data_IF_019100806865
#
_entry.id   IF_019100806865
#
_cell.length_a   1.000
_cell.length_b   1.000
_cell.length_c   1.000
_cell.angle_alpha   90.00
_cell.angle_beta   90.00
_cell.angle_gamma   90.00
#
_symmetry.space_group_name_H-M   'P 1'
#
loop_
_entity.id
_entity.type
_entity.pdbx_description
1 polymer ?
#
# COMPACT_ATOMS: atom_id res chain seq x y z
N UNK A 1 24.37 24.52 -6.65
CA UNK A 1 23.34 25.07 -7.09
C UNK A 1 22.35 23.92 -8.18
N UNK A 2 21.57 23.31 -7.99
CA UNK A 2 20.99 22.75 -8.56
C UNK A 2 20.04 23.11 -10.13
N UNK A 3 20.64 22.62 -11.52
CA UNK A 3 20.16 23.09 -12.40
C UNK A 3 18.41 23.61 -12.95
N UNK A 4 17.98 22.25 -11.63
CA UNK A 4 16.39 22.29 -12.49
C UNK A 4 15.80 22.89 -11.06
N UNK A 5 16.25 23.78 -10.22
CA UNK A 5 15.61 23.41 -8.68
C UNK A 5 13.84 24.52 -9.55
N UNK A 6 13.40 25.56 -10.70
CA UNK A 6 12.15 25.89 -10.98
C UNK A 6 11.33 24.84 -11.20
N UNK A 7 12.03 23.96 -12.20
CA UNK A 7 11.58 22.72 -12.74
C UNK A 7 10.61 21.72 -11.76
N UNK A 8 12.03 21.46 -10.46
CA UNK A 8 11.39 20.62 -9.08
C UNK A 8 10.59 21.49 -8.66
N UNK A 9 10.43 22.99 -8.47
CA UNK A 9 9.19 23.69 -7.39
C UNK A 9 7.91 23.83 -7.43
N UNK A 10 7.80 23.91 -9.39
CA UNK A 10 6.70 23.99 -9.96
C UNK A 10 6.43 22.68 -10.23
N UNK A 11 6.97 21.89 -10.85
CA UNK A 11 5.93 20.67 -11.04
C UNK A 11 5.70 19.99 -9.38
N UNK A 12 6.36 19.55 -8.08
CA UNK A 12 5.86 19.45 -6.90
C UNK A 12 4.90 20.37 -6.43
N UNK A 13 5.23 21.55 -6.52
CA UNK A 13 4.30 22.57 -5.94
C UNK A 13 2.42 22.56 -6.61
N UNK A 14 2.24 21.97 -7.46
CA UNK A 14 1.10 21.60 -7.97
C UNK A 14 0.33 19.68 -7.38
N UNK A 15 1.22 18.92 -7.46
CA UNK A 15 1.20 18.24 -6.55
C UNK A 15 0.72 18.53 -5.13
N UNK A 16 1.81 19.81 -4.41
CA UNK A 16 1.02 20.10 -3.11
C UNK A 16 0.23 20.93 -3.19
N UNK A 17 -0.34 21.55 -4.18
CA UNK A 17 -1.44 22.39 -4.28
C UNK A 17 -2.74 21.23 -4.38
N UNK A 18 -2.62 20.37 -5.48
CA UNK A 18 -3.75 18.86 -5.56
C UNK A 18 -3.97 18.70 -3.79
N UNK A 19 -3.03 18.07 -3.26
CA UNK A 19 -3.24 17.09 -1.97
C UNK A 19 -3.60 18.51 -0.90
N UNK A 20 -3.60 19.56 -1.09
CA UNK A 20 -4.35 20.82 0.06
C UNK A 20 -5.61 20.30 -0.74
N UNK A 21 -5.77 20.73 -1.69
CA UNK A 21 -7.23 20.57 -2.12
C UNK A 21 -8.24 19.42 -1.54
N UNK A 22 -7.19 18.61 -1.85
CA UNK A 22 -7.95 17.32 -1.41
C UNK A 22 -8.50 17.01 -0.30
N UNK A 23 -7.34 17.52 0.78
CA UNK A 23 -7.71 17.98 2.33
C UNK A 23 -8.81 18.43 2.83
N UNK A 24 -8.88 19.41 1.51
CA UNK A 24 -10.70 20.13 1.68
C UNK A 24 -11.62 19.56 1.55
N UNK A 25 -11.63 18.53 0.91
CA UNK A 25 -12.62 18.01 0.77
C UNK A 25 -13.67 17.19 0.79
N UNK A 26 -14.97 17.61 0.91
CA UNK A 26 -15.98 17.52 2.26
C UNK A 26 -17.53 16.79 0.77
N UNK A 27 -17.80 15.95 1.28
CA UNK A 27 -19.07 15.54 0.98
C UNK A 27 -19.99 15.76 1.83
N UNK A 28 -21.70 15.21 1.68
CA UNK A 28 -22.50 15.09 2.43
C UNK A 28 -22.26 14.35 3.37
N UNK A 29 -22.06 13.06 3.28
CA UNK A 29 -21.39 12.14 4.27
C UNK A 29 -20.10 12.03 4.36
N UNK A 30 -19.51 11.32 5.83
CA UNK A 30 -17.96 11.28 5.92
C UNK A 30 -17.08 9.98 5.30
N UNK A 31 -18.51 9.04 5.41
CA UNK A 31 -17.65 7.68 4.33
C UNK A 31 -17.23 8.22 3.54
N UNK A 32 -18.21 8.81 1.87
CA UNK A 32 -17.69 9.37 0.25
C UNK A 32 -16.75 10.13 0.77
N UNK A 33 -16.37 11.06 1.82
CA UNK A 33 -15.40 11.82 1.79
C UNK A 33 -14.09 11.43 1.96
N UNK A 34 -14.06 10.49 3.12
CA UNK A 34 -12.84 9.40 2.72
C UNK A 34 -12.43 8.46 2.09
N UNK A 35 -13.19 7.60 0.97
CA UNK A 35 -13.15 6.91 -0.05
C UNK A 35 -12.47 8.22 -1.04
N UNK A 36 -13.22 9.28 -1.43
CA UNK A 36 -12.95 10.07 -2.40
C UNK A 36 -11.31 10.90 -2.21
N UNK A 37 -11.36 11.02 -0.81
CA UNK A 37 -9.77 11.35 -0.51
C UNK A 37 -8.88 10.45 -0.63
N UNK A 38 -9.11 9.22 -0.05
CA UNK A 38 -8.39 8.25 -0.74
C UNK A 38 -7.90 7.69 -2.09
N UNK A 39 -8.46 7.50 -2.89
CA UNK A 39 -8.90 7.67 -4.15
C UNK A 39 -8.07 8.77 -5.49
N UNK A 40 -8.13 9.88 -4.35
CA UNK A 40 -7.32 10.84 -4.77
C UNK A 40 -5.91 10.55 -4.57
N UNK A 41 -5.81 10.86 -3.12
CA UNK A 41 -4.15 10.43 -2.64
C UNK A 41 -3.30 9.08 -3.82
N UNK A 42 -3.88 8.12 -3.84
CA UNK A 42 -3.45 6.88 -4.63
C UNK A 42 -3.33 7.42 -6.22
N UNK A 43 -3.84 8.23 -6.40
CA UNK A 43 -4.24 8.61 -7.62
C UNK A 43 -2.99 9.89 -7.45
N UNK A 44 -2.54 11.10 -7.47
CA UNK A 44 -1.41 11.37 -6.82
C UNK A 44 -0.10 11.19 -6.55
N UNK A 45 0.22 9.84 -5.84
CA UNK A 45 0.95 8.80 -5.51
C UNK A 45 1.26 7.80 -7.00
N UNK A 46 0.32 7.16 -7.44
CA UNK A 46 0.64 6.58 -9.27
C UNK A 46 1.22 7.63 -10.19
N UNK A 47 0.59 8.74 -10.11
CA UNK A 47 1.22 9.78 -10.79
C UNK A 47 2.59 10.41 -10.73
N UNK A 48 3.32 10.43 -9.30
CA UNK A 48 4.59 10.61 -8.81
C UNK A 48 5.68 9.18 -9.39
N UNK A 49 4.92 7.95 -8.96
CA UNK A 49 5.25 6.77 -9.64
C UNK A 49 5.58 6.43 -10.57
N UNK A 50 4.92 7.55 -11.60
CA UNK A 50 5.33 7.26 -13.53
C UNK A 50 6.43 8.13 -13.50
N UNK A 51 6.38 9.04 -12.65
CA UNK A 51 7.50 10.20 -12.88
C UNK A 51 8.79 9.76 -12.84
N UNK A 52 9.39 8.91 -11.28
CA UNK A 52 10.44 8.68 -11.02
C UNK A 52 10.55 7.38 -11.81
N UNK A 53 9.06 6.00 -12.24
CA UNK A 53 9.77 4.77 -12.91
C UNK A 53 8.75 4.67 -13.99
N UNK A 54 9.35 5.53 -15.46
CA UNK A 54 8.23 5.95 -16.32
C UNK A 54 8.49 4.69 -17.03
N UNK A 55 9.20 3.62 -17.20
CA UNK A 55 9.39 2.41 -18.21
C UNK A 55 8.75 1.17 -17.24
N UNK A 56 8.84 1.04 -16.21
CA UNK A 56 7.74 0.03 -15.72
C UNK A 56 6.45 -0.21 -15.43
N UNK A 57 5.72 -1.41 -15.42
CA UNK A 57 4.59 -1.58 -15.18
C UNK A 57 3.66 -1.06 -14.19
N UNK A 58 2.17 -0.84 -14.17
CA UNK A 58 1.60 0.29 -13.05
C UNK A 58 1.96 -0.69 -11.71
N UNK A 59 1.96 -1.90 -11.36
CA UNK A 59 1.89 -2.25 -10.22
C UNK A 59 3.44 -2.16 -10.00
N UNK A 60 4.41 -2.73 -10.91
CA UNK A 60 6.24 -2.60 -9.93
C UNK A 60 6.02 -1.23 -9.41
N UNK A 61 5.90 -0.27 -10.79
CA UNK A 61 6.51 1.42 -10.28
C UNK A 61 5.82 1.95 -8.92
N UNK A 62 4.46 1.42 -8.89
CA UNK A 62 3.90 1.68 -7.58
C UNK A 62 4.52 0.94 -6.39
N UNK A 63 4.48 -0.13 -6.17
CA UNK A 63 4.92 -0.69 -5.05
C UNK A 63 6.80 -0.20 -4.92
N UNK A 64 7.27 -0.34 -6.19
CA UNK A 64 8.57 -0.05 -5.84
C UNK A 64 8.79 1.62 -5.33
N UNK A 65 8.40 2.47 -6.19
CA UNK A 65 7.86 3.63 -5.78
C UNK A 65 7.35 3.89 -3.82
N UNK A 66 6.52 3.29 -3.28
CA UNK A 66 6.34 3.38 -2.15
C UNK A 66 7.60 2.82 -1.11
N UNK A 67 7.74 1.79 -1.67
CA UNK A 67 9.67 1.44 -0.82
C UNK A 67 10.59 2.14 -0.70
N UNK A 68 10.95 3.21 -2.01
CA UNK A 68 11.64 4.04 -2.23
C UNK A 68 11.48 5.71 -1.26
N UNK A 69 10.18 6.04 -1.62
CA UNK A 69 9.81 7.15 -1.09
C UNK A 69 8.75 7.36 -0.07
N UNK A 70 8.47 6.39 0.45
CA UNK A 70 6.97 6.83 1.54
C UNK A 70 7.35 6.53 2.88
N UNK A 71 8.86 6.33 2.98
CA UNK A 71 9.30 5.98 4.35
C UNK A 71 8.28 5.00 5.42
N UNK A 72 7.76 4.42 4.75
CA UNK A 72 6.71 3.20 5.16
C UNK A 72 7.47 2.10 6.11
N UNK A 73 7.65 2.45 6.93
CA UNK A 73 8.37 1.19 7.95
C UNK A 73 8.00 -0.04 7.71
N UNK A 74 6.86 -0.17 7.76
CA UNK A 74 6.49 -1.69 7.66
C UNK A 74 5.78 -2.19 6.41
N UNK A 75 6.26 -1.55 5.22
CA UNK A 75 5.27 -1.73 3.73
C UNK A 75 5.91 -2.95 3.35
N UNK A 76 7.30 -3.87 3.61
CA UNK A 76 7.71 -4.83 3.29
C UNK A 76 7.46 -5.83 4.54
N UNK A 77 6.90 -6.04 5.53
CA UNK A 77 6.37 -6.78 6.24
C UNK A 77 5.12 -7.82 6.16
N UNK A 78 5.19 -8.89 6.00
CA UNK A 78 4.07 -9.91 5.89
C UNK A 78 2.83 -9.93 6.61
N UNK A 79 1.73 -9.35 5.69
CA UNK A 79 0.91 -9.70 6.87
C UNK A 79 0.25 -10.97 7.63
N UNK A 80 0.28 -11.38 8.68
CA UNK A 80 -0.53 -13.04 9.57
C UNK A 80 -1.51 -12.97 8.83
N UNK A 81 -2.38 -12.03 9.08
CA UNK A 81 -4.31 -12.63 9.08
C UNK A 81 -4.40 -12.92 7.51
N UNK A 82 -3.74 -12.16 6.70
CA UNK A 82 -3.59 -12.40 5.19
C UNK A 82 -2.94 -14.02 4.68
N UNK A 83 -2.00 -13.81 5.37
CA UNK A 83 -1.38 -15.52 5.78
C UNK A 83 -2.03 -16.23 6.00
N UNK A 84 -2.54 -16.40 6.99
CA UNK A 84 -3.19 -17.12 7.41
C UNK A 84 -4.43 -17.71 7.25
N UNK A 85 -4.96 -16.95 6.67
CA UNK A 85 -6.73 -17.22 5.47
C UNK A 85 -6.22 -17.85 4.43
N UNK A 86 -4.44 -17.60 3.37
CA UNK A 86 -4.07 -18.44 2.75
C UNK A 86 -3.84 -20.01 3.17
N UNK A 87 -3.41 -20.09 4.03
CA UNK A 87 -3.11 -21.38 4.78
C UNK A 87 -3.82 -22.13 5.55
N UNK A 88 -5.13 -21.76 5.19
CA UNK A 88 -6.64 -22.28 5.59
C UNK A 88 -6.82 -22.66 4.70
N UNK A 89 -6.76 -22.05 3.62
CA UNK A 89 -7.58 -22.55 2.36
C UNK A 89 -6.75 -23.47 1.34
N UNK A 90 -5.36 -23.71 1.60
CA UNK A 90 -4.53 -24.57 1.32
C UNK A 90 -3.95 -25.54 2.55
N UNK A 91 -4.31 -26.78 2.63
CA UNK A 91 -4.24 -27.93 3.70
C UNK A 91 -2.62 -28.47 3.44
N UNK A 92 -2.16 -28.04 2.53
CA UNK A 92 -0.94 -28.85 1.98
C UNK A 92 0.21 -29.16 3.08
N UNK A 93 0.63 -30.33 3.29
CA UNK A 93 1.17 -30.85 4.70
C UNK A 93 2.50 -30.15 4.41
N UNK A 94 3.19 -29.67 3.39
CA UNK A 94 5.04 -29.26 3.32
C UNK A 94 4.92 -27.91 4.16
N UNK A 95 3.73 -26.77 4.59
CA UNK A 95 3.10 -25.81 4.81
C UNK A 95 3.05 -25.67 6.22
N UNK A 96 2.71 -27.12 7.10
CA UNK A 96 2.56 -27.77 8.16
C UNK A 96 2.98 -26.50 9.25
N UNK A 97 4.80 -26.39 9.41
CA UNK A 97 5.58 -25.89 10.22
C UNK A 97 5.25 -24.24 10.41
N UNK A 98 5.39 -23.99 9.07
CA UNK A 98 4.67 -22.55 8.67
C UNK A 98 3.04 -22.15 9.18
N UNK A 99 2.35 -23.04 8.98
CA UNK A 99 0.82 -22.73 10.03
C UNK A 99 0.61 -22.95 11.25
N UNK A 100 1.35 -23.72 11.95
CA UNK A 100 1.96 -23.55 13.43
C UNK A 100 2.40 -22.58 13.98
N UNK A 101 3.27 -21.73 13.47
CA UNK A 101 3.76 -20.64 13.23
C UNK A 101 2.57 -19.69 13.06
N UNK A 102 2.33 -19.52 11.97
CA UNK A 102 1.27 -18.06 11.73
C UNK A 102 0.59 -18.43 13.21
N UNK A 103 -0.13 -19.87 13.45
CA UNK A 103 -1.72 -19.74 13.91
C UNK A 103 -0.83 -19.16 15.76
N UNK A 104 0.31 -19.99 16.20
CA UNK A 104 0.44 -19.07 16.91
C UNK A 104 0.97 -17.43 17.47
N UNK A 105 1.41 -16.96 16.04
CA UNK A 105 1.38 -15.59 16.32
C UNK A 105 0.12 -14.99 16.42
N UNK A 106 -0.32 -15.39 15.61
CA UNK A 106 -2.02 -14.42 15.41
C UNK A 106 -2.92 -14.77 17.17
N UNK A 107 -2.79 -15.90 17.58
CA UNK A 107 -3.59 -16.30 18.68
C UNK A 107 -3.01 -15.12 20.10
N UNK A 108 -1.60 -14.71 19.61
CA UNK A 108 -1.46 -13.56 20.48
C UNK A 108 -1.81 -12.40 21.04
N UNK A 109 -3.13 -12.12 19.64
CA UNK A 109 -3.89 -10.89 19.75
C UNK A 109 -5.34 -11.40 20.41
N UNK A 110 -5.62 -9.65 21.24
CA UNK A 110 -7.06 -10.09 21.40
C UNK A 110 -7.45 -10.11 20.93
N UNK A 111 -9.19 -10.52 21.43
CA UNK A 111 -10.33 -9.90 20.52
C UNK A 111 -10.41 -8.22 20.75
N UNK A 112 -11.29 -7.83 20.25
CA UNK A 112 -11.53 -6.38 20.26
C UNK A 112 -9.84 -5.27 20.28
N UNK A 113 -8.79 -6.11 20.34
CA UNK A 113 -7.57 -5.26 20.15
C UNK A 113 -7.40 -4.26 18.76
N UNK A 114 -7.00 -3.45 18.69
CA UNK A 114 -6.05 -2.74 17.94
C UNK A 114 -4.84 -3.12 17.57
N UNK A 115 -4.51 -3.81 16.62
CA UNK A 115 -3.07 -4.82 16.35
C UNK A 115 -2.55 -3.82 15.35
N UNK A 116 -1.23 -3.49 15.45
CA UNK A 116 -0.14 -2.20 14.98
C UNK A 116 0.49 -3.70 13.95
N UNK A 117 1.02 -2.81 12.91
CA UNK A 117 2.25 -3.53 11.79
C UNK A 117 3.29 -3.60 12.42
N UNK A 118 3.68 -3.65 13.88
CA UNK A 118 4.78 -3.85 14.22
C UNK A 118 5.10 -4.81 14.51
N UNK A 119 4.04 -5.78 14.91
CA UNK A 119 3.86 -6.60 15.23
C UNK A 119 4.00 -8.24 14.28
N UNK A 120 4.31 -7.69 13.18
CA UNK A 120 4.30 -8.59 11.67
C UNK A 120 5.30 -8.86 11.42
N UNK A 121 5.85 -10.10 10.88
CA UNK A 121 7.02 -10.96 10.98
C UNK A 121 8.03 -10.25 9.45
N UNK A 122 9.32 -9.85 9.43
CA UNK A 122 9.63 -9.86 8.39
C UNK A 122 9.73 -10.78 7.28
N UNK A 123 9.97 -10.50 5.89
CA UNK A 123 9.68 -11.63 4.50
C UNK A 123 10.25 -12.47 5.23
N UNK A 124 12.16 -12.51 5.30
CA UNK A 124 13.08 -13.30 5.48
C UNK A 124 12.39 -14.87 6.71
N UNK A 125 12.00 -14.42 7.95
CA UNK A 125 11.40 -14.91 8.15
C UNK A 125 10.17 -16.05 8.24
N UNK A 126 9.27 -15.44 7.57
CA UNK A 126 8.63 -16.51 6.76
C UNK A 126 9.26 -17.08 5.84
N UNK A 127 10.43 -17.12 4.60
CA UNK A 127 10.65 -17.50 3.92
C UNK A 127 11.41 -19.20 4.46
N UNK A 128 11.83 -18.80 5.50
CA UNK A 128 13.01 -19.71 6.38
C UNK A 128 11.97 -20.80 6.51
N UNK A 129 10.69 -20.49 6.60
CA UNK A 129 9.51 -21.90 7.38
C UNK A 129 8.67 -21.76 5.90
N UNK A 130 9.16 -21.33 5.05
CA UNK A 130 8.58 -21.85 3.66
C UNK A 130 8.92 -23.18 3.05
N UNK A 131 7.96 -23.47 2.47
CA UNK A 131 8.60 -25.18 1.97
C UNK A 131 9.41 -24.96 0.76
N UNK A 132 10.94 -25.34 0.74
CA UNK A 132 11.52 -25.20 -0.23
C UNK A 132 12.33 -26.06 -0.83
N UNK A 133 10.61 -26.51 -2.22
CA UNK A 133 11.57 -27.49 -3.02
C UNK A 133 12.20 -26.18 -4.00
N UNK A 134 13.06 -26.17 -4.33
CA UNK A 134 14.25 -25.73 -5.18
C UNK A 134 13.92 -24.00 -5.43
N UNK A 135 14.38 -23.65 -4.79
CA UNK A 135 14.32 -21.82 -4.95
C UNK A 135 13.47 -21.05 -4.21
N UNK A 136 12.73 -21.48 -3.69
CA UNK A 136 11.72 -20.69 -2.55
C UNK A 136 10.44 -20.40 -3.87
N UNK A 137 10.59 -21.18 -4.94
CA UNK A 137 9.73 -20.79 -5.84
C UNK A 137 8.04 -21.48 -5.77
N UNK A 138 8.00 -22.41 -5.06
CA UNK A 138 6.75 -22.89 -4.64
C UNK A 138 5.99 -21.73 -3.98
N UNK A 139 4.57 -21.55 -4.93
CA UNK A 139 3.40 -20.37 -4.85
C UNK A 139 2.31 -21.37 -4.17
N UNK A 140 1.40 -20.41 -3.52
CA UNK A 140 0.71 -20.99 -3.08
C UNK A 140 -1.13 -20.31 -3.29
N UNK A 141 -1.15 -21.04 -4.20
CA UNK A 141 -2.47 -21.03 -5.14
C UNK A 141 -2.17 -19.97 -6.18
N UNK A 142 -0.65 -19.74 -6.77
CA UNK A 142 -0.73 -19.07 -7.44
C UNK A 142 0.26 -17.64 -6.91
N UNK A 143 0.00 -17.94 -5.76
CA UNK A 143 0.82 -16.80 -4.78
C UNK A 143 2.27 -17.05 -4.05
N UNK A 144 3.68 -15.75 -4.50
CA UNK A 144 3.96 -16.38 -3.53
C UNK A 144 4.13 -15.61 -2.04
N UNK A 145 4.96 -15.55 -1.12
CA UNK A 145 5.13 -14.27 0.15
C UNK A 145 5.14 -13.24 -0.10
N UNK A 146 5.57 -12.47 -1.27
CA UNK A 146 5.82 -11.42 -1.66
C UNK A 146 4.56 -10.43 -2.37
N UNK A 147 3.43 -11.39 -2.21
CA UNK A 147 2.04 -10.87 -2.55
C UNK A 147 1.79 -10.19 -1.07
N UNK A 148 2.40 -10.90 -0.12
CA UNK A 148 1.17 -10.93 1.21
C UNK A 148 2.10 -9.50 2.10
N UNK A 149 2.87 -8.92 1.38
CA UNK A 149 3.78 -7.79 2.03
C UNK A 149 2.90 -6.48 1.81
N UNK A 150 3.08 -5.78 2.93
CA UNK A 150 1.65 -4.77 2.82
C UNK A 150 2.01 -3.58 1.71
N UNK A 151 3.06 -3.37 1.21
CA UNK A 151 3.14 -2.51 -0.07
C UNK A 151 2.44 -3.49 -1.20
N UNK A 152 1.95 -4.41 -1.14
CA UNK A 152 1.34 -5.15 -2.61
C UNK A 152 -0.11 -5.27 -1.90
N UNK A 153 -0.09 -5.70 -0.81
CA UNK A 153 -1.67 -5.51 -0.27
C UNK A 153 -2.60 -4.01 -0.37
N UNK A 154 -1.34 -2.84 -0.35
CA UNK A 154 -2.15 -1.63 -0.48
C UNK A 154 -2.73 -1.25 -1.86
N UNK A 155 -1.37 -1.79 -2.78
CA UNK A 155 -1.79 -2.03 -4.06
C UNK A 155 -3.21 -2.55 -4.26
N UNK A 156 -3.23 -3.56 -3.98
CA UNK A 156 -4.33 -4.38 -3.88
C UNK A 156 -5.70 -3.80 -3.62
N UNK A 157 -5.60 -2.78 -2.39
CA UNK A 157 -6.32 -2.34 -1.93
C UNK A 157 -6.99 -0.54 -2.61
N UNK A 158 -5.64 -0.09 -3.58
CA UNK A 158 -5.78 1.20 -3.82
C UNK A 158 -6.54 0.87 -5.91
N UNK A 159 -6.47 -0.84 -5.84
CA UNK A 159 -7.46 -1.02 -7.10
C UNK A 159 -8.83 -1.52 -6.81
N UNK A 160 -9.45 -1.87 -5.66
CA UNK A 160 -10.11 -1.61 -4.94
C UNK A 160 -10.91 -0.03 -4.82
N UNK A 161 -10.19 0.67 -4.73
CA UNK A 161 -10.70 2.20 -4.27
C UNK A 161 -10.96 2.33 -5.68
N UNK A 162 -9.83 2.38 -6.76
CA UNK A 162 -10.15 3.00 -8.03
C UNK A 162 -11.09 2.27 -9.05
N UNK A 163 -11.14 1.12 -9.01
CA UNK A 163 -12.07 0.21 -10.20
C UNK A 163 -13.36 -0.24 -9.80
N UNK A 164 -13.51 -0.19 -8.11
CA UNK A 164 -14.70 -0.57 -7.52
C UNK A 164 -15.42 0.03 -6.65
N UNK A 165 -14.29 1.76 -6.51
CA UNK A 165 -15.38 2.43 -5.59
C UNK A 165 -15.44 2.34 -4.70
N UNK A 166 -14.81 1.10 -3.97
CA UNK A 166 -14.70 0.14 -2.53
C UNK A 166 -13.99 0.47 -1.61
N UNK A 167 -13.90 0.39 -0.50
CA UNK A 167 -12.53 -0.25 0.60
C UNK A 167 -12.68 -1.63 0.44
N UNK A 168 -11.69 -1.85 0.56
CA UNK A 168 -11.93 -4.09 0.94
C UNK A 168 -11.01 -4.11 2.72
N UNK A 169 -11.96 -4.83 2.70
CA UNK A 169 -11.88 -5.01 4.55
C UNK A 169 -13.61 -4.13 4.86
N UNK A 170 -13.94 -4.58 6.28
CA UNK A 170 -15.12 -4.32 6.72
C UNK A 170 -14.59 -3.48 8.16
N UNK A 171 -12.87 -3.07 7.95
CA UNK A 171 -12.90 -1.69 9.02
C UNK A 171 -13.28 -0.82 9.37
N UNK A 172 -13.49 -0.42 10.35
CA UNK A 172 -14.33 0.88 11.47
C UNK A 172 -13.14 2.08 11.29
N UNK A 173 -12.82 2.92 10.91
CA UNK A 173 -11.74 3.42 10.79
C UNK A 173 -12.28 4.22 12.40
N UNK A 174 -11.20 4.15 13.21
CA UNK A 174 -10.88 4.80 14.27
C UNK A 174 -10.54 5.94 14.30
N UNK A 175 -11.04 7.15 14.30
CA UNK A 175 -11.02 8.93 14.02
C UNK A 175 -9.56 8.97 14.01
N UNK A 176 -8.39 8.76 14.81
CA UNK A 176 -7.14 9.15 15.19
C UNK A 176 -5.97 8.45 14.56
N UNK A 177 -5.94 7.46 14.03
CA UNK A 177 -4.78 6.15 13.48
C UNK A 177 -4.38 6.94 11.87
N UNK A 178 -2.40 7.14 12.55
CA UNK A 178 -1.65 7.61 10.80
C UNK A 178 -1.25 6.34 10.48
N UNK A 179 -1.31 5.16 10.92
CA UNK A 179 -0.61 3.69 10.41
C UNK A 179 -1.70 2.63 10.26
N UNK A 180 -1.43 1.97 9.67
CA UNK A 180 -2.48 0.54 8.80
C UNK A 180 -2.42 -0.01 10.41
N UNK A 181 -3.47 -0.61 10.58
CA UNK A 181 -4.02 -1.57 11.25
C UNK A 181 -4.95 -3.03 10.93
N UNK A 182 -4.85 -3.78 11.99
CA UNK A 182 -6.08 -4.93 12.05
C UNK A 182 -7.22 -4.41 12.75
N UNK A 183 -8.26 -4.70 13.25
CA UNK A 183 -9.33 -4.91 14.14
C UNK A 183 -10.05 -5.82 13.80
N UNK A 184 -10.37 -6.82 15.06
CA UNK A 184 -11.18 -8.06 14.83
C UNK A 184 -12.87 -8.04 14.91
N UNK A 185 -13.78 -8.93 14.18
CA UNK A 185 -14.81 -8.92 13.96
C UNK A 185 -15.17 -10.37 14.11
N UNK A 186 -16.46 -10.60 14.47
CA UNK A 186 -17.46 -11.93 14.60
C UNK A 186 -18.13 -11.78 13.50
N UNK A 187 -18.85 -12.46 13.27
CA UNK A 187 -19.56 -12.73 12.25
C UNK A 187 -21.06 -12.80 12.89
N UNK A 188 -22.37 -12.46 12.51
CA UNK A 188 -23.02 -12.64 13.38
C UNK A 188 -23.88 -13.93 13.32
N UNK A 189 -23.23 -14.77 11.88
CA UNK A 189 -24.29 -16.02 12.11
C UNK A 189 -22.59 -16.88 12.11
N UNK A 190 -21.67 -16.59 13.05
CA UNK A 190 -20.83 -17.18 13.64
C UNK A 190 -19.81 -16.91 14.17
N UNK A 191 -20.48 -16.16 15.44
CA UNK A 191 -19.91 -15.33 16.63
C UNK A 191 -18.57 -15.56 16.95
N UNK A 192 -18.18 -17.51 16.81
CA UNK A 192 -16.95 -17.66 17.68
C UNK A 192 -15.46 -17.49 16.66
N UNK A 193 -15.98 -17.04 15.49
CA UNK A 193 -15.62 -17.08 14.26
C UNK A 193 -14.58 -15.55 14.04
N UNK A 194 -13.73 -15.56 14.99
CA UNK A 194 -13.15 -13.99 14.82
C UNK A 194 -12.21 -14.05 13.57
N UNK A 195 -11.91 -12.75 12.94
CA UNK A 195 -11.75 -12.72 11.65
C UNK A 195 -10.66 -11.33 11.76
N UNK A 196 -9.37 -11.22 11.72
CA UNK A 196 -8.54 -9.83 11.92
C UNK A 196 -8.71 -9.24 10.34
N UNK A 197 -9.55 -7.82 10.31
CA UNK A 197 -9.40 -7.18 8.85
C UNK A 197 -8.31 -5.70 9.20
N UNK A 198 -7.60 -5.97 8.07
CA UNK A 198 -6.28 -4.53 7.91
C UNK A 198 -7.43 -3.32 6.69
N UNK A 199 -7.64 -2.51 7.87
CA UNK A 199 -7.64 -0.86 7.60
C UNK A 199 -6.18 -0.16 7.51
N UNK A 200 -7.14 0.31 6.65
CA UNK A 200 -5.69 1.63 5.67
C UNK A 200 -6.92 3.09 6.41
N UNK A 201 -5.92 4.06 7.50
CA UNK A 201 -6.86 4.80 7.78
C UNK A 201 -6.48 6.05 6.75
N UNK A 202 -7.17 7.31 7.04
CA UNK A 202 -7.44 8.32 5.98
C UNK A 202 -6.12 8.91 6.46
N UNK A 203 -5.73 8.92 7.39
CA UNK A 203 -4.62 9.87 7.70
C UNK A 203 -3.35 9.07 7.85
N UNK A 204 -3.12 7.59 7.42
CA UNK A 204 -2.13 6.80 6.72
C UNK A 204 -2.06 7.64 5.29
N UNK A 205 -2.64 7.85 4.72
CA UNK A 205 -2.21 8.51 3.50
C UNK A 205 -2.02 9.46 3.16
N UNK A 206 -2.88 10.63 3.62
CA UNK A 206 -2.22 11.85 4.12
C UNK A 206 -0.36 12.07 4.78
N UNK A 207 -0.06 11.25 5.30
CA UNK A 207 1.27 11.06 6.05
C UNK A 207 2.18 10.26 4.78
N UNK A 208 1.59 8.83 4.32
CA UNK A 208 2.19 8.55 3.33
C UNK A 208 2.35 10.01 1.65
N UNK A 209 1.19 10.26 1.36
CA UNK A 209 1.56 11.22 -0.19
C UNK A 209 2.28 12.41 0.61
N UNK A 210 2.54 12.88 1.92
CA UNK A 210 3.35 14.18 2.52
C UNK A 210 5.05 14.03 2.55
N UNK A 211 5.41 12.58 2.71
CA UNK A 211 6.73 11.79 2.84
C UNK A 211 6.92 11.19 1.49
N UNK A 212 5.90 10.96 1.01
CA UNK A 212 6.80 10.64 -0.62
C UNK A 212 6.60 11.76 -1.59
N UNK A 213 5.99 13.23 -1.65
CA UNK A 213 6.64 14.56 -1.91
C UNK A 213 7.96 14.94 -1.42
N UNK A 214 8.02 14.99 0.08
CA UNK A 214 9.48 15.34 0.08
C UNK A 214 10.44 14.56 -0.14
N UNK A 215 10.16 13.55 -0.21
CA UNK A 215 11.21 12.21 -0.67
C UNK A 215 11.85 12.41 -2.36
N UNK A 216 10.50 12.55 -2.67
CA UNK A 216 10.96 12.71 -4.45
C UNK A 216 11.60 14.05 -4.18
N UNK A 217 11.61 15.18 -3.82
CA UNK A 217 12.38 16.23 -3.95
C UNK A 217 13.26 16.49 -3.77
N UNK A 218 13.71 15.99 -2.37
CA UNK A 218 14.44 15.28 -1.91
C UNK A 218 16.02 14.96 -3.55
N UNK A 219 15.38 13.55 -3.64
CA UNK A 219 15.80 12.51 -5.11
C UNK A 219 16.16 13.62 -5.89
N UNK A 220 15.27 14.43 -6.64
CA UNK A 220 14.97 14.89 -7.75
C UNK A 220 16.46 16.05 -7.36
N UNK A 221 16.50 16.53 -6.75
CA UNK A 221 17.49 17.98 -6.25
C UNK A 221 18.82 17.47 -6.43
N UNK A 222 19.30 15.78 -5.72
CA UNK A 222 19.79 15.54 -5.46
C UNK A 222 20.97 14.63 -6.69
N UNK A 223 20.21 14.24 -7.31
CA UNK A 223 20.38 13.33 -8.60
C UNK A 223 20.29 14.84 -10.10
N UNK A 224 20.04 15.85 -10.06
CA UNK A 224 19.93 16.70 -10.88
C UNK A 224 18.86 16.53 -11.87
N UNK A 225 17.81 16.35 -11.08
CA UNK A 225 16.73 15.46 -12.42
C UNK A 225 15.78 16.56 -12.60
N UNK A 226 15.02 16.33 -14.04
CA UNK A 226 14.18 17.66 -14.67
C UNK A 226 12.51 16.62 -14.45
N UNK A 227 11.57 16.87 -13.85
CA UNK A 227 11.02 15.84 -13.53
C UNK A 227 10.17 15.79 -15.15
N UNK A 228 9.89 16.82 -15.93
CA UNK A 228 9.42 16.83 -17.15
C UNK A 228 9.41 16.06 -18.17
N UNK A 229 10.74 15.61 -17.74
CA UNK A 229 12.04 14.60 -18.67
C UNK A 229 11.11 13.29 -18.93
N UNK A 230 10.50 13.48 -18.00
CA UNK A 230 9.65 11.56 -18.36
C UNK A 230 8.05 11.92 -18.29
N UNK A 231 7.95 12.90 -19.35
CA UNK A 231 6.19 13.35 -19.60
C UNK A 231 6.81 13.84 -20.65
N UNK A 232 5.90 13.40 -21.90
CA UNK A 232 5.75 14.22 -23.34
C UNK A 232 4.55 14.73 -22.90
N UNK A 233 4.59 16.44 -22.99
CA UNK A 233 3.22 17.00 -22.91
C UNK A 233 2.97 17.81 -24.42
N UNK A 234 1.70 17.33 -24.58
CA UNK A 234 0.94 18.06 -25.50
C UNK A 234 -0.75 17.47 -25.22
N UNK A 235 -1.24 17.90 -26.60
CA UNK A 235 -2.80 18.26 -26.98
C UNK A 235 -3.60 16.68 -26.80
N UNK A 236 -2.46 15.82 -27.34
CA UNK A 236 -3.39 14.82 -28.06
C UNK A 236 -2.86 13.39 -26.77
N UNK A 237 -4.29 12.58 -26.74
CA UNK A 237 -4.10 11.46 -25.73
C UNK A 237 -3.00 10.15 -26.61
N UNK A 238 -2.69 9.97 -27.69
CA UNK A 238 -1.55 9.51 -28.37
C UNK A 238 0.06 9.79 -27.73
N UNK A 239 0.74 9.09 -26.92
CA UNK A 239 1.65 9.92 -26.71
C UNK A 239 2.61 10.31 -27.83
N UNK A 240 2.85 9.56 -28.80
CA UNK A 240 3.18 9.54 -30.33
C UNK A 240 2.97 10.64 -30.63
N UNK A 241 1.83 11.28 -30.77
CA UNK A 241 1.30 12.55 -31.58
C UNK A 241 2.15 13.79 -30.53
N UNK A 242 2.69 13.54 -29.68
CA UNK A 242 3.04 15.13 -28.80
C UNK A 242 4.49 15.16 -28.74
N UNK A 243 5.05 16.21 -28.56
CA UNK A 243 6.25 16.89 -28.53
C UNK A 243 7.17 16.56 -27.74
#
# INVERSE_FOLDING_TARGET
MNKYTAEIERFLGHFEKEFSQVQSLQTKDGYHTAIYKKMIYVGIIDALSKCIYPRRGNRERFVMFLNDFSGWKYAQKVSLPHLLQLLERNPEPSFSKLRTYVVSEVAKWASGEIVTLDREPEINAIKRLWPNEKEHQKTLNGLGVEALQHCNLFYSYRNSLVHEFRESGRGIESIKEYAPYYISFSYLEEPDVEVWELTYPIYFFENLLSNCISEVKIYLVQNNINPYNFYKLGAYWIEELNF
#
